data_IF_171544513421
#
_entry.id   IF_171544513421
#
_cell.length_a   1.000
_cell.length_b   1.000
_cell.length_c   1.000
_cell.angle_alpha   90.00
_cell.angle_beta   90.00
_cell.angle_gamma   90.00
#
_symmetry.space_group_name_H-M   'P 1'
#
loop_
_entity.id
_entity.type
_entity.pdbx_description
1 polymer ?
#
# COMPACT_ATOMS: atom_id res chain seq x y z
N UNK A 1 -16.47 -3.06 3.10
CA UNK A 1 -16.66 -4.25 2.34
C UNK A 1 -17.59 -3.94 1.28
N UNK A 2 -18.88 -3.27 1.46
CA UNK A 2 -19.69 -3.19 0.55
C UNK A 2 -19.66 -2.77 -0.75
N UNK A 3 -18.17 -2.54 -0.98
CA UNK A 3 -17.48 -1.90 -2.33
C UNK A 3 -17.14 -3.04 -3.13
N UNK A 4 -16.35 -4.05 -2.57
CA UNK A 4 -15.61 -5.36 -3.00
C UNK A 4 -17.17 -5.72 -3.82
N UNK A 5 -18.04 -5.59 -2.84
CA UNK A 5 -19.16 -6.59 -3.65
C UNK A 5 -19.97 -6.14 -4.41
N UNK A 6 -20.06 -4.56 -4.86
CA UNK A 6 -20.66 -3.88 -5.43
C UNK A 6 -20.39 -3.92 -6.90
N UNK A 7 -19.09 -4.17 -7.23
CA UNK A 7 -18.06 -4.24 -8.00
C UNK A 7 -18.57 -5.48 -8.94
N UNK A 8 -18.32 -6.69 -8.20
CA UNK A 8 -18.25 -7.83 -8.12
C UNK A 8 -19.88 -8.56 -8.93
N UNK A 9 -20.92 -7.80 -8.15
CA UNK A 9 -21.98 -7.83 -8.26
C UNK A 9 -22.51 -7.04 -9.43
N UNK A 10 -21.69 -6.13 -10.11
CA UNK A 10 -22.05 -5.59 -11.10
C UNK A 10 -21.86 -5.90 -12.17
N UNK A 11 -20.20 -6.53 -12.42
CA UNK A 11 -19.65 -7.50 -12.69
C UNK A 11 -20.25 -8.62 -13.89
N UNK A 12 -20.50 -9.63 -12.79
CA UNK A 12 -21.23 -11.00 -12.68
C UNK A 12 -22.82 -10.68 -13.34
N UNK A 13 -23.55 -9.42 -12.75
CA UNK A 13 -24.98 -9.34 -13.33
C UNK A 13 -24.70 -8.78 -14.87
N UNK A 14 -23.40 -7.94 -15.67
CA UNK A 14 -24.01 -7.92 -17.06
C UNK A 14 -22.70 -8.88 -17.77
N UNK A 15 -22.01 -9.55 -17.80
CA UNK A 15 -21.06 -10.50 -18.48
C UNK A 15 -21.37 -11.77 -17.21
N UNK A 16 -21.28 -12.60 -18.56
CA UNK A 16 -21.01 -14.37 -18.15
C UNK A 16 -19.70 -14.86 -17.78
N UNK A 17 -19.29 -14.44 -16.61
CA UNK A 17 -18.06 -14.91 -15.84
C UNK A 17 -18.43 -14.39 -14.12
N UNK A 18 -17.73 -15.74 -13.63
CA UNK A 18 -17.10 -15.75 -12.39
C UNK A 18 -16.23 -14.73 -12.00
N UNK A 19 -16.70 -13.88 -10.83
CA UNK A 19 -16.38 -12.77 -10.47
C UNK A 19 -16.00 -12.93 -8.92
N UNK A 20 -14.26 -12.82 -8.59
CA UNK A 20 -13.80 -13.11 -7.56
C UNK A 20 -13.16 -12.03 -6.58
N UNK A 21 -12.89 -11.58 -6.01
CA UNK A 21 -12.40 -10.86 -4.93
C UNK A 21 -11.27 -11.38 -3.70
N UNK A 22 -10.15 -10.98 -3.78
CA UNK A 22 -9.00 -11.86 -2.49
C UNK A 22 -8.66 -11.12 -1.25
N UNK A 23 -9.23 -11.64 -0.50
CA UNK A 23 -8.63 -10.87 0.64
C UNK A 23 -7.03 -10.87 1.05
N UNK A 24 -6.44 -10.21 0.45
CA UNK A 24 -4.89 -10.22 0.07
C UNK A 24 -4.57 -9.87 1.61
N UNK A 25 -2.86 -10.82 1.55
CA UNK A 25 -2.32 -10.04 2.31
C UNK A 25 -2.05 -8.44 2.63
N UNK A 26 -2.32 -7.86 3.88
CA UNK A 26 -2.48 -6.73 4.50
C UNK A 26 -3.37 -5.74 3.50
N UNK A 27 -4.96 -6.57 3.01
CA UNK A 27 -5.66 -5.86 2.61
C UNK A 27 -6.38 -4.73 3.12
N UNK A 28 -6.47 -4.94 4.41
CA UNK A 28 -6.66 -3.34 5.16
C UNK A 28 -5.97 -2.69 6.19
N UNK A 29 -5.30 -2.24 5.50
CA UNK A 29 -4.49 -1.46 6.14
C UNK A 29 -4.78 -0.26 6.71
N UNK A 30 -5.87 0.01 7.29
CA UNK A 30 -6.98 0.98 7.94
C UNK A 30 -7.72 1.00 8.68
N UNK A 31 -8.24 1.55 9.61
CA UNK A 31 -9.39 1.63 10.19
C UNK A 31 -10.59 1.10 9.55
N UNK A 32 -11.38 -0.13 9.77
CA UNK A 32 -12.12 -0.68 9.03
C UNK A 32 -13.77 -0.51 9.77
N UNK A 33 -15.21 -0.65 9.21
CA UNK A 33 -16.48 -0.43 9.95
C UNK A 33 -16.60 -1.98 10.05
N UNK A 34 -15.71 -2.94 9.68
CA UNK A 34 -16.00 -4.55 9.92
C UNK A 34 -14.17 -4.83 10.82
N UNK A 35 -14.89 -4.84 12.45
CA UNK A 35 -13.73 -5.50 13.01
C UNK A 35 -13.12 -6.05 12.94
N UNK A 36 -12.91 -7.55 11.80
CA UNK A 36 -12.31 -8.72 11.59
C UNK A 36 -11.21 -8.20 11.06
N UNK A 37 -11.42 -6.64 10.00
CA UNK A 37 -10.73 -6.13 8.83
C UNK A 37 -10.26 -4.70 9.28
N UNK A 38 -10.60 -4.26 10.42
CA UNK A 38 -10.05 -2.95 11.02
C UNK A 38 -8.22 -3.31 11.06
N UNK A 39 -7.89 -2.32 11.02
CA UNK A 39 -6.04 -2.27 11.49
C UNK A 39 -6.27 -1.42 13.10
N UNK A 40 -5.18 -1.67 13.99
CA UNK A 40 -5.59 -0.39 15.19
C UNK A 40 -3.85 0.26 15.08
N UNK A 41 -4.25 1.77 16.07
CA UNK A 41 -3.66 2.17 15.99
C UNK A 41 -2.67 1.87 17.14
N UNK A 42 -1.57 2.22 16.89
CA UNK A 42 -0.24 1.42 17.89
C UNK A 42 0.98 2.46 18.06
N UNK A 43 1.98 2.84 18.93
CA UNK A 43 2.57 3.55 19.33
C UNK A 43 4.17 2.24 19.31
N UNK A 44 4.93 2.93 18.14
CA UNK A 44 6.06 2.28 17.75
C UNK A 44 7.12 2.97 18.57
N UNK A 45 8.26 2.71 18.92
CA UNK A 45 9.40 3.74 19.58
C UNK A 45 9.85 4.44 18.75
N UNK A 46 9.84 4.52 17.50
CA UNK A 46 10.01 5.90 16.43
C UNK A 46 8.59 6.76 17.07
N UNK A 47 7.54 6.31 16.89
CA UNK A 47 6.33 7.44 16.94
C UNK A 47 6.50 7.88 18.85
N UNK A 48 6.95 6.95 19.86
CA UNK A 48 7.41 8.07 20.83
C UNK A 48 8.27 8.86 20.69
N UNK A 49 9.44 8.43 20.34
CA UNK A 49 10.89 9.18 19.97
C UNK A 49 9.73 10.82 19.70
N UNK A 50 9.44 10.79 18.35
CA UNK A 50 8.73 12.15 17.69
C UNK A 50 7.66 12.83 19.15
N UNK A 51 7.26 12.17 19.61
CA UNK A 51 6.08 12.47 20.62
C UNK A 51 6.86 13.65 21.66
N UNK A 52 8.31 12.86 22.42
CA UNK A 52 9.43 13.14 22.94
C UNK A 52 9.94 14.43 22.35
N UNK A 53 9.92 14.10 21.48
CA UNK A 53 10.70 15.88 20.62
C UNK A 53 10.26 17.07 20.41
N UNK A 54 8.52 16.48 20.31
CA UNK A 54 7.50 17.69 20.11
C UNK A 54 7.30 18.02 21.65
N UNK A 55 7.33 17.46 22.63
CA UNK A 55 7.48 18.21 24.16
C UNK A 55 8.56 18.97 24.38
N UNK A 56 9.59 18.38 24.35
CA UNK A 56 10.20 18.88 24.01
C UNK A 56 10.93 20.10 23.70
N UNK A 57 10.35 20.00 22.27
CA UNK A 57 10.29 21.73 21.39
C UNK A 57 9.57 22.42 22.55
N UNK A 58 8.73 21.88 23.52
CA UNK A 58 7.64 23.34 23.49
C UNK A 58 8.13 23.38 25.19
N UNK A 59 9.12 22.60 25.51
CA UNK A 59 9.85 23.04 26.89
C UNK A 59 8.25 22.46 27.80
N UNK A 60 7.57 21.51 27.40
CA UNK A 60 6.60 20.84 28.26
C UNK A 60 7.15 19.83 29.10
N UNK A 61 6.50 19.72 30.54
CA UNK A 61 6.96 18.52 31.66
C UNK A 61 6.31 17.54 31.49
N UNK A 62 7.43 16.31 31.45
CA UNK A 62 6.65 15.28 31.20
C UNK A 62 7.67 13.81 32.20
N UNK A 63 7.34 12.92 32.91
CA UNK A 63 7.43 11.98 33.79
C UNK A 63 8.40 10.98 32.21
N UNK A 64 8.30 9.49 32.26
CA UNK A 64 8.83 8.79 31.89
C UNK A 64 7.63 8.83 30.97
N UNK A 65 7.78 8.14 29.53
CA UNK A 65 6.95 8.34 28.51
C UNK A 65 7.26 6.42 28.24
N UNK A 66 5.70 5.93 27.62
CA UNK A 66 5.95 5.33 26.97
C UNK A 66 4.45 4.29 26.75
N UNK A 67 3.98 3.42 26.09
CA UNK A 67 2.44 3.18 25.26
C UNK A 67 1.20 3.27 26.16
N UNK A 68 1.39 3.53 27.50
CA UNK A 68 0.20 3.70 28.01
C UNK A 68 -0.04 5.38 28.49
N UNK A 69 0.47 5.82 28.66
CA UNK A 69 0.49 7.32 29.02
C UNK A 69 0.95 8.06 27.77
N UNK A 70 1.49 7.66 26.25
CA UNK A 70 1.48 8.39 25.45
C UNK A 70 1.03 9.10 24.62
N UNK A 71 -0.61 8.48 24.50
CA UNK A 71 -1.70 9.54 23.96
C UNK A 71 -2.30 10.80 25.07
N UNK A 72 -2.00 10.29 26.38
CA UNK A 72 -2.60 11.14 27.05
C UNK A 72 -1.54 12.51 26.96
N UNK A 73 -0.40 12.12 27.30
CA UNK A 73 0.67 13.20 26.95
C UNK A 73 0.44 14.08 25.41
N UNK A 74 0.45 13.60 24.21
CA UNK A 74 -0.05 14.09 23.32
C UNK A 74 -1.07 14.83 23.55
N UNK A 75 -1.97 14.34 23.99
CA UNK A 75 -3.55 14.99 23.72
C UNK A 75 -3.06 16.31 24.72
N UNK A 76 -2.12 16.64 25.89
CA UNK A 76 -1.75 17.62 26.73
C UNK A 76 -1.34 18.31 26.21
N UNK A 77 -0.08 18.19 25.25
CA UNK A 77 0.61 18.50 24.46
C UNK A 77 -0.18 19.62 23.33
N UNK A 78 -1.42 19.26 22.79
CA UNK A 78 -2.36 19.74 21.69
C UNK A 78 -2.79 20.74 22.49
N UNK A 79 -3.48 20.60 24.01
CA UNK A 79 -4.06 21.73 24.84
C UNK A 79 -3.42 22.75 24.95
N UNK A 80 -1.85 22.50 25.34
CA UNK A 80 -0.97 23.23 25.25
C UNK A 80 -0.92 24.48 24.07
N UNK A 81 -0.60 23.63 23.21
CA UNK A 81 -0.50 24.39 21.92
C UNK A 81 -1.49 25.20 21.68
N UNK A 82 -2.74 24.83 21.74
CA UNK A 82 -3.98 25.54 22.07
C UNK A 82 -4.01 27.03 22.65
N UNK A 83 -3.64 26.56 23.92
CA UNK A 83 -3.49 27.93 24.60
C UNK A 83 -2.61 29.02 24.39
N UNK A 84 -1.31 28.45 23.47
CA UNK A 84 -0.39 29.66 23.55
C UNK A 84 -0.82 30.71 22.11
N UNK A 85 -1.77 29.62 21.08
CA UNK A 85 -2.21 30.25 20.54
C UNK A 85 -3.33 31.04 20.50
N UNK A 86 -4.09 31.41 21.37
CA UNK A 86 -5.18 31.85 21.91
C UNK A 86 -4.16 33.07 22.96
N UNK A 87 -2.98 33.12 23.57
CA UNK A 87 -2.24 34.03 23.78
C UNK A 87 -1.34 34.89 22.82
N UNK A 88 -1.78 34.32 21.69
CA UNK A 88 -0.93 35.21 20.10
C UNK A 88 0.54 34.58 20.65
N UNK A 89 0.92 34.28 21.00
CA UNK A 89 2.25 33.23 21.17
C UNK A 89 2.93 32.04 19.89
N UNK A 90 2.16 31.91 19.31
CA UNK A 90 1.84 30.89 18.41
C UNK A 90 1.19 31.11 17.07
N UNK A 91 1.55 30.70 15.75
CA UNK A 91 0.73 30.89 14.48
C UNK A 91 -0.53 29.94 14.80
N UNK A 92 -1.97 30.86 14.42
CA UNK A 92 -3.00 30.74 14.54
C UNK A 92 -2.91 29.11 13.76
N UNK A 93 -2.20 29.05 12.78
CA UNK A 93 -2.28 27.97 11.61
C UNK A 93 -1.35 27.14 11.92
N UNK A 94 -0.23 26.61 13.10
CA UNK A 94 0.45 26.00 13.47
C UNK A 94 -0.24 24.73 13.69
N UNK A 95 0.47 23.49 13.17
CA UNK A 95 0.00 22.00 13.53
C UNK A 95 1.26 21.20 14.29
N UNK A 96 1.28 20.53 15.26
CA UNK A 96 2.15 19.72 15.78
C UNK A 96 2.09 18.14 15.16
N UNK A 97 3.17 18.07 14.27
CA UNK A 97 2.88 16.86 13.29
C UNK A 97 3.16 15.21 14.35
N UNK A 98 1.98 14.61 14.75
CA UNK A 98 2.57 13.51 15.65
C UNK A 98 2.83 12.06 14.15
N UNK A 99 3.27 11.43 14.86
CA UNK A 99 3.49 10.21 14.19
C UNK A 99 2.56 9.33 15.02
N UNK A 100 2.21 7.95 14.23
CA UNK A 100 1.68 7.03 14.55
C UNK A 100 1.53 5.97 13.68
N UNK A 101 1.59 4.60 14.21
CA UNK A 101 1.45 3.54 13.46
C UNK A 101 0.00 2.46 13.22
N UNK A 102 0.11 2.08 11.95
CA UNK A 102 -1.35 1.28 11.95
C UNK A 102 -0.50 -0.37 11.90
N UNK A 103 -1.05 -0.94 12.33
CA UNK A 103 -1.66 -2.43 12.93
C UNK A 103 -2.39 -3.08 11.78
N UNK A 104 -1.81 -3.91 10.51
CA UNK A 104 -2.97 -4.43 10.35
C UNK A 104 -3.04 -5.82 10.98
N UNK A 105 -4.68 -6.64 10.62
CA UNK A 105 -5.31 -7.26 11.50
C UNK A 105 -4.03 -8.77 11.15
N UNK A 106 -4.40 -10.20 11.60
CA UNK A 106 -4.05 -10.94 11.52
C UNK A 106 -2.67 -11.16 11.42
N UNK A 107 -1.83 -9.80 11.93
CA UNK A 107 -0.19 -10.18 11.97
C UNK A 107 0.29 -10.24 10.37
N UNK A 108 -0.43 -9.40 9.84
CA UNK A 108 -0.07 -8.82 8.37
C UNK A 108 1.09 -7.79 8.44
N UNK A 109 1.77 -7.46 7.77
CA UNK A 109 2.80 -6.13 7.42
C UNK A 109 3.03 -5.63 6.01
N UNK A 110 3.01 -4.41 5.48
CA UNK A 110 3.02 -3.71 3.94
C UNK A 110 4.18 -4.52 4.04
N UNK A 111 3.72 -5.28 2.66
CA UNK A 111 4.75 -5.74 1.82
C UNK A 111 5.32 -5.19 0.60
N UNK A 112 3.57 -4.46 -0.19
CA UNK A 112 3.89 -3.80 -1.12
C UNK A 112 3.72 -4.97 -2.34
N UNK A 113 2.90 -4.77 -3.09
CA UNK A 113 3.27 -5.74 -4.29
C UNK A 113 3.60 -7.22 -3.99
N UNK A 114 4.36 -7.77 -3.57
CA UNK A 114 4.69 -9.41 -3.49
C UNK A 114 3.18 -10.47 -2.73
N UNK A 115 3.34 -10.38 -1.71
CA UNK A 115 2.80 -10.65 -0.85
C UNK A 115 0.97 -11.00 -1.62
N UNK A 116 0.24 -10.18 -1.41
CA UNK A 116 -0.52 -9.66 -2.53
C UNK A 116 -1.18 -10.35 -3.89
N UNK A 117 0.11 -10.22 -4.33
CA UNK A 117 0.29 -10.75 -5.98
C UNK A 117 -0.06 -12.27 -5.34
N UNK A 118 0.55 -12.96 -4.84
CA UNK A 118 1.05 -14.40 -4.63
C UNK A 118 -0.61 -14.89 -3.96
N UNK A 119 -0.91 -13.82 -2.64
CA UNK A 119 -2.07 -14.30 -2.66
C UNK A 119 -3.84 -14.19 -3.59
N UNK A 120 -3.47 -13.88 -4.58
CA UNK A 120 -4.36 -13.66 -5.60
C UNK A 120 -4.06 -14.75 -6.73
N UNK A 121 -3.03 -15.32 -6.59
CA UNK A 121 -2.44 -16.82 -7.39
C UNK A 121 -2.80 -18.12 -6.73
N UNK A 122 -2.57 -17.52 -5.40
CA UNK A 122 -2.85 -19.15 -4.87
C UNK A 122 -4.44 -18.96 -4.51
N UNK A 123 -4.93 -17.83 -4.47
CA UNK A 123 -6.35 -18.13 -4.36
C UNK A 123 -7.39 -18.76 -5.83
N UNK A 124 -6.43 -18.34 -6.62
CA UNK A 124 -6.81 -19.17 -8.02
C UNK A 124 -6.70 -20.39 -8.23
N UNK A 125 -5.38 -21.08 -7.83
CA UNK A 125 -5.23 -22.53 -7.60
C UNK A 125 -5.58 -22.93 -6.17
N UNK A 126 -6.73 -22.73 -5.54
CA UNK A 126 -7.36 -23.40 -4.80
C UNK A 126 -8.60 -23.50 -5.43
N UNK A 127 -9.29 -22.18 -5.88
CA UNK A 127 -10.33 -22.25 -6.63
C UNK A 127 -10.38 -23.09 -7.94
N UNK A 128 -9.58 -23.59 -8.65
CA UNK A 128 -9.23 -24.39 -9.44
C UNK A 128 -8.90 -25.89 -8.77
N UNK A 129 -8.76 -26.09 -7.90
CA UNK A 129 -8.65 -27.36 -6.85
C UNK A 129 -9.92 -27.73 -6.89
N UNK A 130 -10.87 -26.71 -5.97
CA UNK A 130 -12.68 -26.96 -5.20
C UNK A 130 -13.45 -27.25 -6.62
N UNK A 131 -13.22 -26.37 -8.06
CA UNK A 131 -13.77 -26.55 -9.55
C UNK A 131 -13.08 -26.72 -10.52
N UNK A 132 -12.30 -27.66 -10.73
CA UNK A 132 -11.61 -28.25 -11.34
C UNK A 132 -12.20 -27.70 -13.01
N UNK A 133 -13.49 -27.41 -13.00
CA UNK A 133 -14.26 -27.10 -14.65
C UNK A 133 -13.44 -25.50 -14.91
N UNK A 134 -13.08 -24.71 -13.19
CA UNK A 134 -12.83 -23.38 -13.99
C UNK A 134 -11.19 -23.24 -14.41
N UNK A 135 -10.31 -23.91 -14.56
CA UNK A 135 -9.31 -24.85 -14.94
C UNK A 135 -9.59 -23.95 -16.51
N UNK A 136 -10.20 -24.55 -17.13
CA UNK A 136 -10.36 -24.31 -18.91
C UNK A 136 -11.15 -22.47 -18.82
N UNK A 137 -11.22 -21.59 -18.25
CA UNK A 137 -11.96 -20.57 -17.89
C UNK A 137 -11.06 -19.58 -18.34
N UNK A 138 -10.95 -18.63 -19.00
CA UNK A 138 -9.79 -17.51 -19.42
C UNK A 138 -9.55 -16.97 -17.91
N UNK A 139 -8.76 -16.58 -16.97
CA UNK A 139 -8.14 -15.97 -15.98
C UNK A 139 -7.64 -14.68 -16.51
N UNK A 140 -8.78 -13.37 -16.05
CA UNK A 140 -8.67 -11.54 -16.38
C UNK A 140 -8.35 -11.44 -15.07
N UNK A 141 -7.39 -10.62 -14.68
CA UNK A 141 -6.76 -9.60 -13.71
C UNK A 141 -7.23 -8.24 -13.91
N UNK A 142 -8.25 -7.67 -13.02
CA UNK A 142 -7.82 -6.18 -12.71
C UNK A 142 -8.41 -5.12 -12.16
N UNK A 143 -7.88 -3.94 -11.90
CA UNK A 143 -8.25 -3.05 -11.08
C UNK A 143 -7.88 -2.09 -11.10
N UNK A 144 -7.85 -0.85 -10.54
CA UNK A 144 -7.72 0.66 -10.25
C UNK A 144 -6.50 0.79 -9.32
N UNK A 145 -5.65 1.75 -9.45
CA UNK A 145 -4.24 2.03 -8.66
C UNK A 145 -3.87 1.09 -8.33
N UNK A 146 -3.42 0.77 -6.60
CA UNK A 146 -2.86 -0.69 -6.22
C UNK A 146 -3.18 -1.88 -6.85
N UNK A 147 -4.44 -1.62 -7.20
CA UNK A 147 -5.18 -3.15 -7.97
C UNK A 147 -4.55 -3.67 -9.82
N UNK A 148 -4.86 -2.63 -9.93
CA UNK A 148 -3.75 -1.98 -11.47
C UNK A 148 -2.49 -2.63 -11.73
N UNK A 149 -1.78 -1.92 -10.83
CA UNK A 149 -0.82 -2.65 -10.30
C UNK A 149 -0.53 -4.21 -10.02
N UNK A 150 -1.09 -4.53 -9.34
CA UNK A 150 -1.08 -5.66 -8.52
C UNK A 150 -1.65 -7.02 -10.06
N UNK A 151 -2.31 -6.73 -10.67
CA UNK A 151 -2.84 -7.22 -12.11
C UNK A 151 -2.01 -7.40 -12.77
N UNK A 152 -0.98 -6.44 -13.67
CA UNK A 152 0.20 -6.31 -14.16
C UNK A 152 0.98 -7.24 -13.29
N UNK A 153 1.59 -6.93 -11.79
CA UNK A 153 2.59 -7.64 -11.11
C UNK A 153 2.58 -9.65 -11.05
N UNK A 154 1.30 -9.57 -11.10
CA UNK A 154 0.82 -11.08 -10.99
C UNK A 154 0.82 -11.81 -12.40
N UNK A 155 0.76 -11.01 -13.74
CA UNK A 155 1.16 -11.54 -14.83
C UNK A 155 3.10 -11.57 -15.01
N UNK A 156 3.43 -10.99 -14.44
CA UNK A 156 4.99 -10.82 -14.64
C UNK A 156 5.10 -12.57 -13.50
N UNK A 157 4.81 -12.26 -12.89
CA UNK A 157 5.33 -13.56 -11.69
C UNK A 157 4.74 -14.75 -12.35
N UNK A 158 3.65 -14.75 -12.55
CA UNK A 158 2.59 -16.03 -12.67
C UNK A 158 2.20 -16.16 -14.48
N UNK A 159 2.98 -15.50 -15.30
CA UNK A 159 1.87 -15.37 -17.03
C UNK A 159 1.46 -16.70 -16.85
N UNK A 160 1.54 -18.32 -17.14
CA UNK A 160 1.23 -19.16 -17.42
C UNK A 160 -0.51 -19.50 -16.89
N UNK A 161 -0.95 -18.46 -15.50
CA UNK A 161 -1.87 -18.39 -15.17
C UNK A 161 -3.15 -17.04 -15.41
N UNK A 162 -2.13 -16.41 -16.92
CA UNK A 162 -3.43 -14.69 -16.92
C UNK A 162 -3.27 -14.98 -18.41
N UNK A 163 -4.59 -14.59 -18.68
CA UNK A 163 -5.11 -14.96 -19.92
C UNK A 163 -5.29 -13.23 -20.38
N UNK A 164 -5.49 -12.14 -19.20
CA UNK A 164 -5.92 -10.73 -19.67
C UNK A 164 -5.30 -10.17 -18.44
N UNK A 165 -5.45 -8.79 -18.79
CA UNK A 165 -5.07 -8.31 -17.67
C UNK A 165 -5.53 -6.46 -17.91
N UNK A 166 -6.48 -6.14 -17.14
CA UNK A 166 -7.03 -4.97 -17.56
C UNK A 166 -6.74 -3.93 -16.05
N UNK A 167 -5.79 -2.98 -16.34
CA UNK A 167 -4.78 -1.87 -15.70
C UNK A 167 -5.70 -0.22 -15.78
N UNK A 168 -5.71 0.19 -14.56
CA UNK A 168 -6.34 1.44 -14.50
C UNK A 168 -5.39 2.23 -13.73
N UNK A 169 -4.37 2.96 -13.81
CA UNK A 169 -3.68 3.77 -13.19
C UNK A 169 -2.81 3.42 -12.26
N UNK A 170 -2.27 2.01 -12.59
CA UNK A 170 -1.35 1.24 -11.68
C UNK A 170 0.06 1.80 -11.76
N UNK A 171 0.93 2.12 -11.18
CA UNK A 171 2.13 2.34 -11.16
C UNK A 171 3.30 1.44 -11.99
N UNK A 172 3.96 1.70 -12.81
CA UNK A 172 4.64 0.72 -13.44
C UNK A 172 6.44 0.98 -12.45
N UNK A 173 6.26 1.92 -11.65
CA UNK A 173 7.35 1.70 -10.78
C UNK A 173 6.78 1.97 -9.37
N UNK A 174 7.05 0.72 -8.54
CA UNK A 174 6.11 0.92 -6.91
C UNK A 174 6.97 1.68 -6.12
N UNK A 175 6.15 2.83 -5.57
CA UNK A 175 6.43 3.68 -4.61
C UNK A 175 7.58 3.73 -3.39
N UNK A 176 8.54 3.83 -3.31
CA UNK A 176 9.58 3.50 -1.75
C UNK A 176 8.75 3.89 -0.76
N UNK A 177 7.80 4.37 -0.66
CA UNK A 177 6.99 5.09 0.39
C UNK A 177 6.53 4.22 0.84
N UNK A 178 6.08 3.27 0.48
CA UNK A 178 4.89 1.96 0.71
C UNK A 178 5.58 1.08 0.75
N UNK A 179 7.14 0.94 1.01
CA UNK A 179 7.70 -0.40 1.29
C UNK A 179 8.43 -0.04 2.54
N UNK A 180 9.45 1.38 2.34
CA UNK A 180 10.24 1.57 3.46
C UNK A 180 9.39 2.31 4.63
N UNK A 181 8.41 3.27 4.22
CA UNK A 181 7.63 3.91 5.38
C UNK A 181 8.85 4.87 6.04
N UNK A 182 8.78 5.38 7.26
CA UNK A 182 8.97 6.04 8.22
C UNK A 182 11.02 6.03 7.44
N UNK A 183 11.85 5.33 7.03
CA UNK A 183 12.64 5.31 6.67
C UNK A 183 12.90 5.72 5.21
N UNK A 184 12.07 6.81 4.70
CA UNK A 184 12.18 7.64 3.49
C UNK A 184 12.11 8.69 4.16
N UNK A 185 13.82 9.46 3.87
CA UNK A 185 13.85 11.13 4.36
C UNK A 185 12.67 11.90 3.92
N UNK A 186 12.07 11.94 3.28
CA UNK A 186 10.88 12.41 3.01
C UNK A 186 9.29 11.47 2.63
N UNK A 187 9.53 10.96 3.42
CA UNK A 187 8.00 10.54 4.14
C UNK A 187 6.95 11.19 4.48
N UNK A 188 5.71 10.91 3.55
CA UNK A 188 4.64 11.75 3.73
C UNK A 188 3.54 10.57 4.84
N UNK A 189 3.81 9.80 4.96
CA UNK A 189 2.85 8.47 5.83
C UNK A 189 2.15 7.84 4.90
N UNK A 190 1.91 7.21 5.09
CA UNK A 190 0.57 6.24 4.27
C UNK A 190 -0.84 7.04 4.58
N UNK A 191 -1.54 7.34 5.14
CA UNK A 191 -2.59 8.43 5.30
C UNK A 191 -2.13 9.68 6.92
N UNK A 192 -3.38 10.28 6.47
CA UNK A 192 -3.52 11.31 8.03
C UNK A 192 -4.57 11.61 8.45
N UNK A 193 -4.46 12.43 9.90
CA UNK A 193 -5.54 12.76 10.43
C UNK A 193 -5.43 14.18 10.40
N UNK A 194 -6.00 14.88 9.79
CA UNK A 194 -5.69 16.40 10.49
C UNK A 194 -7.18 17.07 11.60
N UNK A 195 -6.53 17.81 12.49
CA UNK A 195 -7.40 18.40 13.51
C UNK A 195 -7.03 19.52 13.54
N UNK A 196 -7.56 20.45 14.24
CA UNK A 196 -7.48 21.93 14.43
C UNK A 196 -5.98 22.21 14.99
N UNK A 197 -5.49 21.82 15.80
CA UNK A 197 -4.03 22.23 16.84
C UNK A 197 -3.29 20.40 16.43
N UNK A 198 -3.16 19.57 15.43
CA UNK A 198 -2.29 18.89 15.28
C UNK A 198 -3.13 17.93 13.79
N UNK A 199 -1.84 17.38 13.44
CA UNK A 199 -1.93 16.36 12.50
C UNK A 199 -1.29 15.01 13.00
N UNK A 200 -2.00 14.23 12.26
CA UNK A 200 -1.08 12.50 12.90
C UNK A 200 -1.38 12.03 11.76
N UNK A 201 0.13 11.64 11.33
CA UNK A 201 0.86 11.10 10.53
C UNK A 201 0.66 9.36 10.55
N UNK A 202 -0.11 9.01 9.71
CA UNK A 202 0.15 7.17 9.89
C UNK A 202 0.93 6.43 9.02
N UNK A 203 1.62 5.29 9.67
CA UNK A 203 2.44 4.61 8.95
C UNK A 203 2.12 3.56 9.17
N UNK A 204 2.25 2.38 8.08
CA UNK A 204 2.28 1.07 7.95
C UNK A 204 3.58 0.28 8.71
N UNK A 205 3.12 -0.90 9.53
CA UNK A 205 4.15 -1.57 10.20
C UNK A 205 4.88 -2.70 8.97
N UNK A 206 6.02 -2.00 8.48
CA UNK A 206 6.69 -2.81 7.91
C UNK A 206 8.18 -3.46 8.27
N UNK A 207 8.49 -4.83 7.40
CA UNK A 207 9.65 -4.86 8.12
C UNK A 207 11.33 -4.41 7.41
N UNK A 208 10.94 -4.18 6.14
CA UNK A 208 11.80 -3.80 5.42
C UNK A 208 12.54 -2.42 5.63
N UNK A 209 13.88 -2.30 5.60
CA UNK A 209 15.02 -1.41 6.22
C UNK A 209 16.09 -1.15 5.50
N UNK A 210 16.50 -0.15 5.01
CA UNK A 210 17.95 0.46 4.88
C UNK A 210 19.33 -0.06 5.41
N UNK A 211 19.07 -0.28 6.78
CA UNK A 211 20.40 -1.04 7.31
C UNK A 211 20.68 -2.38 7.09
N UNK A 212 22.29 -1.77 6.73
CA UNK A 212 23.07 -3.40 6.00
C UNK A 212 22.95 -4.11 6.19
N UNK A 213 22.82 -4.21 7.76
CA UNK A 213 23.51 -5.50 8.65
C UNK A 213 21.82 -6.12 9.34
N UNK A 214 20.46 -6.17 8.53
CA UNK A 214 19.32 -6.41 9.10
C UNK A 214 19.05 -7.82 7.51
N UNK A 215 18.17 -8.66 8.58
CA UNK A 215 17.88 -9.47 7.67
C UNK A 215 16.40 -9.12 7.02
N UNK A 216 16.42 -8.00 7.59
CA UNK A 216 15.41 -7.47 6.19
C UNK A 216 15.64 -6.17 5.88
N UNK A 217 16.76 -6.35 5.29
CA UNK A 217 17.38 -5.35 4.21
C UNK A 217 17.31 -5.59 2.89
N UNK A 218 16.29 -4.00 2.60
CA UNK A 218 15.29 -3.54 1.34
C UNK A 218 16.63 -3.79 0.24
N UNK A 219 16.79 -4.92 -0.66
CA UNK A 219 18.27 -4.43 -1.24
C UNK A 219 17.33 -3.90 -2.89
N UNK A 220 18.01 -4.35 -3.76
CA UNK A 220 17.81 -3.47 -5.74
C UNK A 220 16.86 -4.70 -5.75
N UNK A 221 17.03 -6.10 -5.59
CA UNK A 221 16.09 -6.84 -5.70
C UNK A 221 14.81 -7.35 -5.53
N UNK A 222 14.82 -6.64 -3.95
CA UNK A 222 13.56 -6.16 -3.58
C UNK A 222 12.98 -5.61 -4.38
N UNK A 223 13.61 -4.63 -4.85
CA UNK A 223 12.40 -3.30 -5.43
C UNK A 223 12.48 -4.05 -7.15
N UNK A 224 13.35 -4.43 -7.46
CA UNK A 224 13.04 -5.02 -8.85
C UNK A 224 12.17 -6.24 -9.58
N UNK A 225 11.93 -6.79 -8.57
CA UNK A 225 10.80 -8.50 -8.40
C UNK A 225 9.67 -7.54 -8.53
N UNK A 226 9.70 -6.38 -7.82
CA UNK A 226 8.10 -5.01 -7.46
C UNK A 226 7.75 -4.39 -8.84
N UNK A 227 9.29 -4.10 -9.81
CA UNK A 227 9.38 -2.83 -10.37
C UNK A 227 8.39 -4.24 -11.98
N UNK A 228 7.50 -3.14 -12.55
CA UNK A 228 6.82 -3.84 -14.05
C UNK A 228 8.21 -3.14 -15.04
N UNK A 229 7.63 -1.51 -15.45
CA UNK A 229 8.96 -1.46 -15.95
C UNK A 229 10.98 -2.15 -15.75
N UNK A 230 11.17 -3.46 -15.92
CA UNK A 230 12.44 -4.36 -16.09
C UNK A 230 12.10 -5.07 -17.08
N UNK A 231 12.94 -4.51 -17.88
CA UNK A 231 13.30 -4.94 -19.49
C UNK A 231 13.51 -6.81 -19.36
N UNK A 232 14.32 -7.09 -18.91
CA UNK A 232 14.59 -8.83 -18.35
C UNK A 232 13.63 -9.50 -18.19
N UNK A 233 12.95 -8.97 -16.98
CA UNK A 233 11.46 -9.86 -16.37
C UNK A 233 10.58 -9.71 -17.83
N UNK A 234 10.32 -8.56 -18.62
CA UNK A 234 9.19 -8.59 -19.39
C UNK A 234 9.61 -9.76 -20.35
N UNK A 235 11.05 -9.44 -21.37
CA UNK A 235 11.48 -10.43 -21.36
C UNK A 235 11.40 -12.01 -20.90
N UNK A 236 11.13 -12.15 -20.10
CA UNK A 236 11.21 -13.76 -19.23
C UNK A 236 9.72 -14.15 -19.22
N UNK A 237 9.29 -12.98 -18.75
CA UNK A 237 7.28 -12.76 -18.73
C UNK A 237 7.11 -13.40 -20.64
N UNK A 238 6.90 -12.59 -21.65
CA UNK A 238 6.77 -13.26 -22.90
C UNK A 238 7.50 -14.30 -23.21
N UNK A 239 8.73 -14.92 -23.19
CA UNK A 239 9.09 -15.84 -23.21
C UNK A 239 7.86 -17.76 -22.63
N UNK A 240 7.53 -17.17 -21.40
CA UNK A 240 6.48 -17.66 -20.63
C UNK A 240 5.29 -17.89 -21.29
N UNK A 241 4.37 -16.43 -21.36
CA UNK A 241 3.38 -16.46 -22.21
C UNK A 241 3.25 -15.24 -23.25
N UNK A 242 2.94 -15.30 -24.11
CA UNK A 242 2.34 -14.59 -25.19
C UNK A 242 1.23 -14.10 -25.45
N UNK A 243 0.51 -14.92 -25.40
CA UNK A 243 -0.88 -14.60 -25.86
C UNK A 243 -1.78 -13.70 -24.76
N UNK A 244 -1.46 -13.31 -23.58
CA UNK A 244 -1.78 -12.04 -22.56
C UNK A 244 -2.18 -10.88 -23.38
N UNK A 245 -3.54 -10.60 -23.05
CA UNK A 245 -4.31 -9.45 -23.29
C UNK A 245 -3.82 -8.43 -22.18
N UNK A 246 -3.05 -7.16 -22.80
CA UNK A 246 -3.12 -6.02 -21.74
C UNK A 246 -4.37 -4.87 -21.93
N UNK A 247 -4.97 -4.62 -21.72
CA UNK A 247 -5.87 -3.33 -21.40
C UNK A 247 -4.89 -2.28 -20.25
N UNK A 248 -4.14 -1.18 -20.81
CA UNK A 248 -3.74 -0.15 -19.59
C UNK A 248 -4.14 1.07 -19.87
N UNK A 249 -4.76 1.99 -18.88
CA UNK A 249 -5.21 2.97 -19.40
C UNK A 249 -4.46 3.91 -17.77
N UNK A 250 -3.88 5.27 -18.35
CA UNK A 250 -2.75 6.14 -17.23
C UNK A 250 -3.51 7.41 -17.76
N UNK A 251 -3.22 8.47 -16.61
CA UNK A 251 -3.52 9.87 -17.19
C UNK A 251 -2.37 10.39 -17.41
N UNK A 252 -1.72 10.80 -18.22
CA UNK A 252 -0.54 12.12 -18.51
C UNK A 252 0.04 12.94 -17.86
N UNK A 253 -1.60 13.35 -16.66
CA UNK A 253 -1.42 14.19 -15.70
C UNK A 253 -1.29 13.78 -14.59
N UNK A 254 -1.18 12.39 -13.92
CA UNK A 254 -0.56 12.13 -12.55
C UNK A 254 0.44 12.15 -12.22
N UNK A 255 0.83 13.05 -10.86
CA UNK A 255 1.98 13.38 -10.41
C UNK A 255 2.62 12.78 -9.62
N UNK A 256 1.96 11.48 -9.04
CA UNK A 256 2.26 10.45 -8.31
C UNK A 256 2.74 9.53 -8.85
N UNK A 257 2.21 9.02 -9.98
CA UNK A 257 2.52 8.05 -10.94
C UNK A 257 2.87 8.39 -12.41
N UNK A 258 4.00 8.81 -12.56
CA UNK A 258 4.51 9.03 -14.45
C UNK A 258 4.32 8.57 -15.35
N UNK A 259 3.68 8.80 -15.97
CA UNK A 259 2.95 8.17 -17.04
C UNK A 259 4.10 7.70 -18.37
N UNK A 260 4.76 8.27 -18.19
CA UNK A 260 6.17 8.14 -19.64
C UNK A 260 6.27 6.31 -19.11
N UNK A 261 6.54 5.82 -17.49
CA UNK A 261 7.29 4.71 -17.29
C UNK A 261 6.04 3.61 -17.63
N UNK A 262 4.81 3.92 -17.55
CA UNK A 262 3.72 3.22 -17.89
C UNK A 262 4.11 2.71 -19.43
N UNK A 263 3.95 3.88 -20.22
CA UNK A 263 3.75 3.63 -21.24
C UNK A 263 5.26 3.02 -22.08
N UNK A 264 6.55 3.11 -21.36
CA UNK A 264 7.28 2.11 -21.75
C UNK A 264 7.36 0.73 -21.14
N UNK A 265 6.50 0.57 -20.28
CA UNK A 265 6.33 -0.84 -20.03
C UNK A 265 5.04 -1.42 -21.01
N UNK A 266 3.94 -0.83 -21.51
CA UNK A 266 3.48 -1.06 -22.18
C UNK A 266 3.94 -0.91 -23.59
N UNK A 267 4.50 -0.20 -24.16
CA UNK A 267 5.70 -0.47 -25.82
C UNK A 267 6.53 -2.20 -25.55
N UNK A 268 7.16 -2.01 -24.38
CA UNK A 268 7.88 -2.81 -24.83
C UNK A 268 6.86 -4.32 -24.81
N UNK A 269 5.75 -4.82 -24.17
CA UNK A 269 5.16 -5.68 -23.76
C UNK A 269 4.48 -5.72 -25.32
N UNK A 270 4.23 -4.63 -26.00
CA UNK A 270 3.78 -4.63 -27.27
C UNK A 270 4.72 -5.56 -28.07
N UNK A 271 5.85 -5.35 -27.82
CA UNK A 271 7.25 -5.57 -28.88
C UNK A 271 7.39 -7.03 -28.80
N UNK A 272 7.20 -7.53 -27.67
CA UNK A 272 7.36 -9.01 -27.30
C UNK A 272 6.76 -9.76 -27.93
N UNK A 273 5.13 -9.23 -28.36
CA UNK A 273 3.69 -9.81 -28.83
C UNK A 273 3.33 -10.41 -27.19
#
# INVERSE_FOLDING_TARGET
>A
MYFLDSYRNYIAKNFDVATINVFYHCFCQRRSDVEKYSAYKYFQEEDIENIKNLLNQFHFSYGEINNDNALFLANSLVKHVENLKMQNKLDHNFKLNFTSTFIPPNGDYQNFGIMAAIDHINALKDLVKCFPKFADLPKIYGGGSYGGYLSLLIAKIAPWYVDGVIDNSGSALPPLNYILGREMEHSYGDYYEDFPHNRIIFFLKTHWTRKENSPYFFNNENYFIRTLLNKDHLILQSQKNKNIIYVSYHSDKDPLTPANFKQQTMQILKILG
#
